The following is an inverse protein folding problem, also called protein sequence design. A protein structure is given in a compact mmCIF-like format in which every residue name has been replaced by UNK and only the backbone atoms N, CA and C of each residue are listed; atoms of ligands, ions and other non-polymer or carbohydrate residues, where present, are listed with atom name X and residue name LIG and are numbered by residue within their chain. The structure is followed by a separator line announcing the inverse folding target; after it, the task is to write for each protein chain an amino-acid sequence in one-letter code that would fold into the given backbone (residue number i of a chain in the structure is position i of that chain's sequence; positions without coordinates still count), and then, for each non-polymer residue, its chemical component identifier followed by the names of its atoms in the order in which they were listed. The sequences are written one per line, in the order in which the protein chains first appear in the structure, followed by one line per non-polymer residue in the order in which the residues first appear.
data_IF_433009529061
#
_entry.id   IF_433009529061
#
_cell.length_a   1.000
_cell.length_b   1.000
_cell.length_c   1.000
_cell.angle_alpha   90.00
_cell.angle_beta   90.00
_cell.angle_gamma   90.00
#
_symmetry.space_group_name_H-M   'P 1'
#
loop_
_entity.id
_entity.type
_entity.pdbx_description
1 polymer ?
#
# COMPACT_ATOMS: atom_id res chain seq x y z
N UNK A 1 -34.34 -3.78 27.16
CA UNK A 1 -34.11 -5.26 27.14
C UNK A 1 -32.80 -5.23 28.35
N UNK A 2 -31.99 -5.20 28.20
CA UNK A 2 -30.75 -5.36 29.12
C UNK A 2 -30.73 -4.56 30.15
N UNK A 3 -31.20 -3.45 29.94
CA UNK A 3 -31.43 -2.58 31.79
C UNK A 3 -32.68 -3.29 32.15
N UNK A 4 -33.76 -3.47 31.88
CA UNK A 4 -34.94 -3.75 32.30
C UNK A 4 -34.73 -5.37 32.91
N UNK A 5 -33.89 -6.30 31.81
CA UNK A 5 -33.84 -7.61 32.88
C UNK A 5 -33.03 -7.46 34.44
N UNK A 6 -31.91 -6.30 33.99
CA UNK A 6 -31.06 -6.06 35.30
C UNK A 6 -32.26 -5.49 36.41
N UNK A 7 -33.16 -4.67 36.14
CA UNK A 7 -33.74 -4.51 37.31
C UNK A 7 -34.78 -5.21 37.44
N UNK A 8 -35.03 -6.75 36.89
CA UNK A 8 -35.87 -7.81 37.09
C UNK A 8 -35.24 -8.79 37.90
N UNK A 9 -34.04 -9.10 37.05
CA UNK A 9 -32.66 -10.22 37.82
C UNK A 9 -31.69 -9.20 38.42
N UNK A 10 -31.57 -8.48 39.51
CA UNK A 10 -30.41 -7.81 39.85
C UNK A 10 -29.57 -8.82 40.94
N UNK A 11 -29.79 -10.11 40.83
CA UNK A 11 -29.08 -11.41 41.30
C UNK A 11 -28.06 -11.54 40.09
N UNK A 12 -28.43 -11.36 38.81
CA UNK A 12 -27.49 -12.10 37.70
C UNK A 12 -26.58 -11.60 37.06
N UNK A 13 -25.57 -11.98 37.19
CA UNK A 13 -24.18 -11.62 35.92
C UNK A 13 -24.81 -11.04 34.83
N UNK A 14 -23.66 -9.82 34.64
CA UNK A 14 -24.23 -9.80 33.14
C UNK A 14 -23.75 -10.74 32.01
N UNK A 15 -22.87 -11.46 31.84
CA UNK A 15 -23.03 -12.82 31.05
C UNK A 15 -24.54 -12.97 31.16
N UNK A 16 -24.99 -13.90 32.06
CA UNK A 16 -26.55 -14.04 32.91
C UNK A 16 -27.42 -13.64 31.75
N UNK A 17 -27.59 -12.13 32.15
CA UNK A 17 -28.37 -11.38 31.60
C UNK A 17 -28.26 -10.77 29.80
N UNK A 18 -26.93 -11.00 29.67
CA UNK A 18 -26.58 -10.92 27.82
C UNK A 18 -27.27 -12.77 27.58
N UNK A 19 -27.67 -13.61 28.61
CA UNK A 19 -27.88 -14.84 27.75
C UNK A 19 -29.49 -14.55 27.67
N UNK A 20 -30.40 -14.34 28.78
CA UNK A 20 -31.46 -13.68 28.96
C UNK A 20 -31.87 -13.03 27.59
N UNK A 21 -31.03 -11.92 27.61
CA UNK A 21 -31.49 -11.00 26.02
C UNK A 21 -31.65 -11.55 25.12
N UNK A 22 -30.74 -12.61 24.67
CA UNK A 22 -30.44 -13.59 23.48
C UNK A 22 -31.78 -14.43 23.07
N UNK A 23 -31.92 -15.15 24.10
CA UNK A 23 -32.87 -16.52 24.05
C UNK A 23 -34.27 -15.56 23.89
N UNK A 24 -34.95 -14.34 24.87
CA UNK A 24 -35.65 -13.60 24.77
C UNK A 24 -36.11 -12.67 23.22
N UNK A 25 -34.96 -12.55 22.73
CA UNK A 25 -34.58 -12.20 21.01
C UNK A 25 -35.38 -12.80 20.16
N UNK A 26 -34.72 -14.58 20.42
CA UNK A 26 -35.11 -15.38 19.59
C UNK A 26 -36.73 -16.53 19.81
N UNK A 27 -36.91 -15.93 21.03
CA UNK A 27 -38.20 -16.60 21.29
C UNK A 27 -38.93 -15.57 20.69
N UNK A 28 -39.24 -14.54 20.43
CA UNK A 28 -40.19 -13.48 20.32
C UNK A 28 -40.40 -13.26 18.58
N UNK A 29 -39.28 -14.09 18.02
CA UNK A 29 -39.39 -13.74 16.53
C UNK A 29 -40.42 -15.25 15.74
N UNK A 30 -41.04 -14.25 14.89
CA UNK A 30 -41.60 -15.22 14.11
C UNK A 30 -40.93 -16.90 13.74
N UNK A 31 -41.43 -17.83 13.88
CA UNK A 31 -41.15 -19.08 13.77
C UNK A 31 -41.69 -19.84 12.78
N UNK A 32 -40.46 -20.76 11.95
CA UNK A 32 -41.57 -21.56 10.80
C UNK A 32 -42.13 -23.16 11.31
N UNK A 33 -42.93 -23.20 10.57
CA UNK A 33 -43.88 -24.50 11.11
C UNK A 33 -42.60 -26.12 11.11
N UNK A 34 -41.80 -25.91 10.41
CA UNK A 34 -40.32 -26.83 10.99
C UNK A 34 -39.59 -26.76 12.11
N UNK A 35 -39.72 -25.65 12.43
CA UNK A 35 -39.27 -25.05 14.09
C UNK A 35 -39.99 -26.26 15.32
N UNK A 36 -41.00 -25.97 14.91
CA UNK A 36 -42.42 -26.67 15.93
C UNK A 36 -41.90 -28.52 15.90
N UNK A 37 -42.17 -28.54 14.58
CA UNK A 37 -41.57 -30.26 14.25
C UNK A 37 -40.63 -30.39 15.13
N UNK A 38 -39.78 -29.92 14.91
CA UNK A 38 -37.96 -30.31 15.39
C UNK A 38 -38.11 -30.50 16.78
N UNK A 39 -38.72 -28.87 17.39
CA UNK A 39 -38.54 -28.94 18.66
C UNK A 39 -39.33 -30.05 19.48
N UNK A 40 -40.69 -30.23 19.33
CA UNK A 40 -41.71 -31.00 19.25
C UNK A 40 -40.43 -32.68 19.68
N UNK A 41 -40.08 -33.03 18.81
CA UNK A 41 -39.22 -34.43 18.31
C UNK A 41 -37.63 -34.28 19.61
N UNK A 42 -37.68 -33.11 19.62
CA UNK A 42 -36.24 -33.22 20.76
C UNK A 42 -36.64 -32.80 22.01
N UNK A 43 -37.97 -32.10 22.23
CA UNK A 43 -38.12 -32.57 23.79
C UNK A 43 -38.57 -33.70 24.02
N UNK A 44 -39.39 -34.63 22.94
CA UNK A 44 -39.36 -36.12 23.32
C UNK A 44 -38.18 -36.98 22.99
N UNK A 45 -37.47 -36.76 22.71
CA UNK A 45 -35.50 -37.38 22.42
C UNK A 45 -34.71 -37.38 23.66
N UNK A 46 -35.17 -36.27 24.94
CA UNK A 46 -34.33 -35.64 25.36
C UNK A 46 -33.40 -34.49 25.06
N UNK A 47 -33.46 -34.33 23.91
CA UNK A 47 -32.31 -33.18 23.41
C UNK A 47 -32.81 -31.69 23.64
N UNK A 48 -33.75 -31.45 24.68
CA UNK A 48 -34.46 -30.36 25.12
C UNK A 48 -34.44 -29.27 24.26
N UNK A 49 -34.41 -27.62 24.76
CA UNK A 49 -35.28 -26.23 23.65
C UNK A 49 -34.27 -26.07 22.69
N UNK A 50 -34.09 -26.10 21.52
CA UNK A 50 -33.46 -25.31 20.77
C UNK A 50 -32.87 -24.12 20.97
N UNK A 51 -34.01 -23.21 21.21
CA UNK A 51 -33.33 -21.74 21.39
C UNK A 51 -32.56 -21.61 22.58
N UNK A 52 -32.94 -22.83 23.39
CA UNK A 52 -31.92 -22.27 24.88
C UNK A 52 -30.64 -22.61 24.37
N UNK A 53 -30.39 -23.90 23.65
CA UNK A 53 -28.99 -24.43 23.38
C UNK A 53 -27.80 -23.49 21.93
N UNK A 54 -29.10 -23.01 21.48
CA UNK A 54 -28.50 -21.59 20.70
C UNK A 54 -27.98 -20.56 21.45
N UNK A 55 -28.80 -20.24 22.37
CA UNK A 55 -28.17 -18.93 23.28
C UNK A 55 -27.66 -19.44 24.25
N UNK A 56 -26.89 -20.13 24.42
CA UNK A 56 -25.91 -20.59 25.01
C UNK A 56 -24.32 -21.35 24.39
N UNK A 57 -24.80 -21.89 23.55
CA UNK A 57 -24.03 -21.59 22.51
C UNK A 57 -23.01 -20.55 21.54
N UNK A 58 -24.11 -19.55 21.39
CA UNK A 58 -23.80 -18.11 21.21
C UNK A 58 -23.17 -17.25 22.06
N UNK A 59 -23.37 -17.49 23.77
CA UNK A 59 -22.91 -17.23 24.73
C UNK A 59 -21.31 -17.65 24.64
N UNK A 60 -21.30 -18.97 25.02
CA UNK A 60 -19.70 -19.92 24.72
C UNK A 60 -18.79 -19.11 24.04
N UNK A 61 -19.46 -18.87 22.67
CA UNK A 61 -18.91 -18.10 21.11
C UNK A 61 -18.09 -16.88 21.41
N UNK A 62 -19.14 -16.00 22.41
CA UNK A 62 -18.84 -14.38 22.71
C UNK A 62 -17.36 -14.57 23.72
N UNK A 63 -17.92 -15.55 24.59
CA UNK A 63 -16.96 -15.56 25.75
C UNK A 63 -15.63 -16.36 25.57
N UNK A 64 -15.44 -17.41 24.03
CA UNK A 64 -13.94 -18.01 23.84
C UNK A 64 -13.57 -16.52 22.49
N UNK A 65 -14.20 -15.75 22.24
CA UNK A 65 -13.50 -14.73 21.50
C UNK A 65 -13.37 -13.48 21.93
N UNK A 66 -13.57 -13.66 23.59
CA UNK A 66 -12.85 -12.78 24.84
C UNK A 66 -11.51 -13.18 25.65
N UNK A 67 -11.17 -14.39 25.80
CA UNK A 67 -10.00 -14.89 26.24
C UNK A 67 -8.95 -15.62 25.52
N UNK A 68 -8.91 -15.20 24.15
CA UNK A 68 -7.48 -15.36 23.32
C UNK A 68 -7.24 -14.23 22.70
N UNK A 69 -6.72 -13.32 22.87
CA UNK A 69 -6.24 -12.32 22.57
C UNK A 69 -4.91 -12.82 22.44
N UNK A 70 -4.42 -13.85 21.28
CA UNK A 70 -3.35 -14.10 21.03
C UNK A 70 -2.84 -12.94 20.43
N UNK A 71 -1.72 -12.13 20.83
CA UNK A 71 -0.38 -10.96 20.14
C UNK A 71 -0.72 -12.11 19.08
N UNK A 72 -1.02 -11.55 17.57
CA UNK A 72 -0.76 -12.36 16.40
C UNK A 72 0.61 -12.55 16.25
N UNK A 73 0.96 -13.68 16.67
CA UNK A 73 2.78 -14.05 15.80
C UNK A 73 3.60 -13.41 15.17
N UNK A 74 2.65 -12.78 13.84
CA UNK A 74 3.09 -11.61 13.21
C UNK A 74 3.88 -10.34 14.11
N UNK A 75 3.57 -9.66 14.96
CA UNK A 75 4.58 -8.83 15.97
C UNK A 75 5.64 -9.17 16.32
N UNK A 76 5.95 -10.65 16.05
CA UNK A 76 7.15 -10.76 17.08
C UNK A 76 8.14 -11.18 15.63
N UNK A 77 7.99 -11.18 14.21
CA UNK A 77 8.53 -11.73 13.35
C UNK A 77 9.06 -10.18 12.60
N UNK A 78 9.99 -10.01 12.43
CA UNK A 78 10.64 -8.48 11.53
C UNK A 78 10.40 -8.83 9.94
N UNK A 79 9.37 -8.31 9.61
CA UNK A 79 9.29 -8.14 7.69
C UNK A 79 9.60 -7.17 7.41
N UNK A 80 10.16 -7.38 6.19
CA UNK A 80 11.26 -6.48 5.24
C UNK A 80 10.89 -6.50 3.92
N UNK A 81 10.46 -5.20 3.43
CA UNK A 81 9.84 -4.78 1.99
C UNK A 81 10.00 -3.41 1.83
N UNK A 82 9.54 -3.69 0.50
CA UNK A 82 9.55 -1.80 -0.20
C UNK A 82 8.27 -1.25 0.36
N UNK A 83 8.69 0.09 0.57
CA UNK A 83 7.61 1.41 0.88
C UNK A 83 8.08 2.48 0.50
N UNK A 84 7.92 2.90 -0.86
CA UNK A 84 6.70 2.95 -1.63
C UNK A 84 7.50 1.30 -2.53
N UNK A 85 6.51 0.95 -3.49
CA UNK A 85 6.46 -0.63 -4.01
C UNK A 85 6.99 0.59 -5.71
N UNK A 86 6.82 1.68 -5.94
CA UNK A 86 6.60 2.09 -7.05
C UNK A 86 6.84 3.52 -7.31
N UNK A 87 8.64 3.64 -7.94
CA UNK A 87 9.02 4.52 -8.34
C UNK A 87 9.16 5.37 -9.36
N UNK A 88 9.32 6.91 -9.39
CA UNK A 88 9.33 7.37 -10.68
C UNK A 88 10.46 8.32 -11.18
N UNK A 89 11.50 8.44 -11.75
CA UNK A 89 12.48 9.15 -11.93
C UNK A 89 12.23 10.07 -13.08
N UNK A 90 13.06 11.19 -12.95
CA UNK A 90 13.28 11.71 -14.60
C UNK A 90 14.66 11.06 -15.00
N UNK A 91 15.35 10.80 -16.29
CA UNK A 91 16.47 10.40 -16.65
C UNK A 91 17.51 11.32 -16.18
N UNK A 92 17.18 12.72 -16.59
CA UNK A 92 18.57 13.54 -15.78
C UNK A 92 18.91 13.82 -14.63
N UNK A 93 18.20 12.89 -13.45
CA UNK A 93 17.74 12.79 -12.04
C UNK A 93 19.36 12.49 -11.31
N UNK A 94 19.92 11.53 -12.30
CA UNK A 94 21.50 10.82 -11.58
C UNK A 94 21.51 9.96 -11.23
N UNK A 95 20.35 9.67 -10.14
CA UNK A 95 20.34 8.61 -9.38
C UNK A 95 18.65 8.28 -8.40
N UNK A 96 18.27 7.63 -8.56
CA UNK A 96 16.71 7.18 -8.05
C UNK A 96 17.25 6.75 -6.43
N UNK A 97 16.43 7.24 -5.14
CA UNK A 97 16.16 7.08 -3.49
C UNK A 97 15.09 6.08 -3.54
N UNK A 98 15.19 4.64 -3.50
CA UNK A 98 14.52 3.74 -3.00
C UNK A 98 14.60 3.58 -1.09
N UNK A 99 13.67 3.35 -0.75
CA UNK A 99 13.08 2.82 0.88
C UNK A 99 12.84 1.61 0.91
N UNK A 100 13.71 0.69 2.34
CA UNK A 100 12.95 -0.25 2.48
C UNK A 100 12.89 -0.43 4.15
N UNK A 101 11.73 -0.44 4.30
CA UNK A 101 10.88 -0.74 5.42
C UNK A 101 11.28 -1.90 6.34
N UNK A 102 11.21 -2.11 7.95
CA UNK A 102 11.51 -2.85 8.84
C UNK A 102 10.02 -2.65 9.49
N UNK A 103 9.12 -3.89 9.69
CA UNK A 103 8.24 -3.52 10.56
C UNK A 103 7.95 -4.42 11.39
N UNK A 104 7.58 -4.65 12.50
CA UNK A 104 7.36 -5.84 13.85
C UNK A 104 8.82 -6.31 14.16
N UNK A 105 8.82 -7.32 15.19
CA UNK A 105 9.78 -7.87 15.52
C UNK A 105 10.99 -7.15 16.31
N UNK A 106 12.08 -7.92 16.76
CA UNK A 106 12.53 -6.99 17.69
C UNK A 106 13.69 -6.16 17.24
N UNK A 107 13.46 -5.03 17.08
CA UNK A 107 14.23 -3.40 16.49
C UNK A 107 15.86 -3.41 17.15
N UNK A 108 15.82 -4.36 17.99
CA UNK A 108 17.25 -4.05 18.39
C UNK A 108 18.56 -4.76 17.67
N UNK A 109 18.08 -5.73 17.06
CA UNK A 109 18.74 -6.91 15.81
C UNK A 109 18.96 -5.65 15.04
N UNK A 110 20.05 -6.26 14.23
CA UNK A 110 20.53 -5.60 12.98
C UNK A 110 20.55 -6.94 12.01
N UNK A 111 19.93 -5.97 11.30
CA UNK A 111 18.68 -7.13 9.63
C UNK A 111 19.65 -6.60 8.55
N UNK A 112 20.52 -7.82 7.64
CA UNK A 112 20.49 -7.02 6.07
C UNK A 112 20.06 -8.46 5.44
N UNK A 113 19.82 -7.32 4.52
CA UNK A 113 19.09 -7.76 3.04
C UNK A 113 20.29 -7.44 1.62
N UNK A 114 19.68 -8.44 0.83
CA UNK A 114 20.42 -8.39 -0.42
C UNK A 114 19.55 -8.08 -1.32
N UNK A 115 19.85 -7.03 -2.42
CA UNK A 115 19.66 -6.08 -3.22
C UNK A 115 19.93 -6.31 -4.53
N UNK A 116 19.33 -6.54 -5.61
CA UNK A 116 19.59 -6.74 -7.29
C UNK A 116 18.89 -5.84 -8.12
N UNK A 117 19.23 -5.19 -9.00
CA UNK A 117 18.34 -4.67 -10.22
C UNK A 117 18.40 -5.75 -11.16
N UNK A 118 16.91 -5.92 -11.66
CA UNK A 118 16.66 -6.56 -12.98
C UNK A 118 16.21 -5.90 -14.30
N UNK A 119 16.23 -6.34 -14.97
CA UNK A 119 15.73 -5.36 -16.96
C UNK A 119 14.39 -5.80 -16.72
N UNK A 120 13.95 -4.51 -17.30
CA UNK A 120 12.55 -4.37 -17.49
C UNK A 120 11.96 -4.31 -18.94
N UNK A 121 11.89 -2.68 -19.26
CA UNK A 121 12.01 -2.14 -20.54
C UNK A 121 13.24 -1.45 -20.94
N UNK A 122 13.83 -0.83 -19.60
CA UNK A 122 15.16 -0.19 -19.49
C UNK A 122 16.04 -1.08 -18.85
N UNK A 123 17.06 -1.18 -19.88
CA UNK A 123 18.54 -1.98 -19.53
C UNK A 123 19.66 -1.09 -19.14
N UNK A 124 20.14 -2.35 -17.98
CA UNK A 124 21.35 -1.74 -17.68
C UNK A 124 22.62 -1.36 -18.69
N UNK A 125 23.32 -0.40 -18.13
CA UNK A 125 23.81 0.14 -18.77
C UNK A 125 24.14 0.67 -20.21
N UNK A 126 22.68 1.23 -20.34
CA UNK A 126 22.29 2.10 -20.95
C UNK A 126 21.03 3.13 -20.51
N UNK A 127 20.48 2.42 -19.74
CA UNK A 127 19.32 3.44 -19.15
C UNK A 127 19.08 3.42 -17.93
N UNK A 128 20.34 2.14 -17.03
CA UNK A 128 20.50 2.95 -15.61
C UNK A 128 21.71 1.98 -15.52
N UNK A 129 22.53 2.06 -13.97
CA UNK A 129 23.41 1.34 -13.57
C UNK A 129 22.77 -0.02 -13.04
N UNK A 130 23.77 -1.28 -13.22
CA UNK A 130 23.62 -2.64 -12.05
C UNK A 130 24.16 -2.59 -11.18
N UNK A 131 23.61 -2.80 -10.48
CA UNK A 131 23.71 -2.35 -8.74
C UNK A 131 23.25 -3.42 -8.25
N UNK A 132 23.64 -3.86 -7.29
CA UNK A 132 23.53 -5.22 -6.33
C UNK A 132 24.43 -4.86 -5.16
N UNK A 133 23.73 -4.95 -3.91
CA UNK A 133 24.44 -5.23 -2.97
C UNK A 133 23.77 -5.31 -1.45
N UNK A 134 24.30 -5.27 -0.02
CA UNK A 134 23.07 -5.48 0.85
C UNK A 134 22.96 -4.59 1.42
N UNK A 135 21.94 -3.85 1.97
CA UNK A 135 21.39 -2.89 2.83
C UNK A 135 21.31 -3.38 4.56
N UNK A 136 22.11 -2.94 5.22
CA UNK A 136 22.39 -3.34 6.67
C UNK A 136 21.00 -2.17 7.56
N UNK A 137 20.08 -2.59 8.42
CA UNK A 137 19.23 -2.11 9.03
C UNK A 137 19.58 -2.08 10.29
N UNK A 138 20.66 -1.23 10.99
CA UNK A 138 21.01 -1.39 12.01
C UNK A 138 20.09 -1.24 13.58
N UNK A 139 20.18 -1.86 14.44
CA UNK A 139 19.84 -1.69 15.80
C UNK A 139 18.87 -0.40 16.03
N UNK A 140 17.55 -0.32 15.80
CA UNK A 140 16.42 0.70 16.36
C UNK A 140 16.20 1.29 14.55
N UNK A 141 16.85 0.74 13.38
CA UNK A 141 16.26 1.41 12.39
C UNK A 141 15.37 0.76 11.70
N UNK A 142 13.86 1.29 11.44
CA UNK A 142 13.11 0.96 10.94
C UNK A 142 12.67 0.78 9.32
N UNK A 143 13.91 1.89 9.07
CA UNK A 143 14.09 2.31 7.33
C UNK A 143 15.30 2.50 6.89
N UNK A 144 15.53 2.42 5.67
CA UNK A 144 16.94 2.33 5.23
C UNK A 144 16.76 2.84 3.53
N UNK A 145 17.28 4.36 3.38
CA UNK A 145 17.63 4.55 1.89
C UNK A 145 18.72 4.05 0.91
N UNK A 146 18.88 3.73 -0.19
CA UNK A 146 19.86 3.47 -1.04
C UNK A 146 19.24 4.06 -2.41
N UNK A 147 20.82 4.15 -2.90
CA UNK A 147 20.80 5.06 -4.35
C UNK A 147 20.93 3.60 -5.74
N UNK A 148 20.12 4.01 -6.58
CA UNK A 148 20.59 3.25 -7.76
C UNK A 148 20.55 4.59 -9.13
N UNK A 149 21.84 4.42 -9.44
CA UNK A 149 22.21 5.11 -10.70
C UNK A 149 21.69 5.60 -12.12
N UNK A 150 20.90 6.42 -12.73
CA UNK A 150 20.28 6.58 -13.78
C UNK A 150 21.60 7.30 -14.61
N UNK A 151 21.10 6.41 -15.83
CA UNK A 151 21.89 7.30 -17.45
C UNK A 151 21.47 7.77 -17.64
N UNK A 152 21.46 9.14 -18.03
CA UNK A 152 21.46 10.73 -18.38
C UNK A 152 21.90 10.41 -20.28
N UNK A 153 21.03 10.16 -21.48
CA UNK A 153 21.28 10.76 -22.17
C UNK A 153 20.65 11.91 -23.38
N UNK A 154 20.91 11.66 -24.51
CA UNK A 154 20.41 12.65 -25.61
C UNK A 154 19.10 12.40 -26.39
N UNK A 155 18.66 10.79 -26.40
CA UNK A 155 17.89 10.50 -27.43
C UNK A 155 16.49 10.38 -27.28
N UNK A 156 15.93 10.97 -27.90
CA UNK A 156 14.01 10.71 -27.44
C UNK A 156 13.69 9.08 -27.23
N UNK A 157 13.56 8.99 -25.67
CA UNK A 157 12.74 7.52 -25.65
C UNK A 157 11.37 7.68 -25.18
N UNK A 158 10.59 6.15 -24.91
CA UNK A 158 9.28 5.81 -24.58
C UNK A 158 9.27 5.90 -22.88
N UNK A 159 8.78 6.12 -22.09
CA UNK A 159 8.97 5.80 -20.39
C UNK A 159 8.73 4.34 -20.19
N UNK A 160 10.07 4.20 -19.98
CA UNK A 160 10.54 3.15 -19.62
C UNK A 160 10.45 2.27 -18.22
N UNK A 161 10.91 1.06 -17.86
CA UNK A 161 11.01 0.58 -16.23
C UNK A 161 11.81 -0.25 -16.52
N UNK A 162 12.73 -0.58 -14.56
CA UNK A 162 13.41 -1.56 -14.64
C UNK A 162 12.86 -1.85 -12.98
N UNK A 163 13.35 -3.25 -12.84
CA UNK A 163 13.01 -3.98 -11.44
C UNK A 163 14.39 -3.82 -10.26
N UNK A 164 13.39 -4.00 -8.64
CA UNK A 164 14.89 -3.56 -8.35
C UNK A 164 14.27 -5.17 -6.78
N UNK A 165 14.83 -6.00 -6.62
CA UNK A 165 14.74 -7.53 -6.06
C UNK A 165 14.83 -7.13 -4.64
N UNK A 166 14.56 -7.50 -3.33
CA UNK A 166 15.09 -8.14 -2.19
C UNK A 166 15.37 -9.34 -2.26
N UNK A 167 16.18 -10.15 -1.53
CA UNK A 167 16.64 -11.41 -1.43
C UNK A 167 17.32 -11.23 -0.13
N UNK A 168 18.14 -12.74 -0.18
CA UNK A 168 19.12 -13.18 1.12
C UNK A 168 19.00 -12.73 2.21
N UNK A 169 17.60 -12.31 2.79
CA UNK A 169 17.36 -11.86 4.45
C UNK A 169 18.38 -12.62 5.42
N UNK A 170 19.31 -11.57 6.11
CA UNK A 170 19.71 -12.34 7.34
C UNK A 170 19.67 -11.65 8.36
N UNK A 171 19.52 -12.13 9.66
CA UNK A 171 19.55 -11.56 10.84
C UNK A 171 20.57 -11.83 11.93
N UNK A 172 21.78 -10.92 12.32
CA UNK A 172 22.76 -10.96 12.83
C UNK A 172 22.48 -11.11 15.10
N UNK A 173 22.74 -11.81 15.26
CA UNK A 173 22.47 -12.32 16.64
C UNK A 173 23.99 -11.89 17.32
N UNK A 174 24.10 -10.75 18.24
CA UNK A 174 25.24 -10.79 19.03
C UNK A 174 24.58 -11.20 20.72
N UNK A 175 24.63 -12.26 20.90
CA UNK A 175 24.76 -12.86 21.77
C UNK A 175 23.47 -13.53 22.80
N UNK A 176 22.93 -14.11 22.02
CA UNK A 176 21.96 -14.84 22.49
C UNK A 176 22.29 -16.55 23.08
N UNK A 177 21.96 -16.75 24.13
CA UNK A 177 22.38 -18.20 24.34
C UNK A 177 21.34 -18.77 23.75
N UNK A 178 21.83 -20.37 23.84
CA UNK A 178 21.02 -20.94 22.66
C UNK A 178 20.17 -21.40 22.75
N UNK A 179 19.24 -21.29 24.05
CA UNK A 179 18.31 -22.10 24.36
C UNK A 179 16.95 -21.06 24.01
N UNK A 180 17.46 -19.95 23.32
CA UNK A 180 16.34 -19.11 22.24
C UNK A 180 16.27 -19.28 20.98
N UNK A 181 17.17 -20.28 20.43
CA UNK A 181 17.15 -20.64 18.67
C UNK A 181 16.49 -21.57 18.30
N UNK A 182 15.63 -21.81 19.54
CA UNK A 182 14.24 -22.69 19.06
C UNK A 182 13.01 -22.21 19.08
N UNK A 183 12.73 -20.68 18.21
CA UNK A 183 11.49 -20.37 18.17
C UNK A 183 10.55 -21.09 17.20
N UNK A 184 9.56 -21.33 17.12
CA UNK A 184 8.60 -22.04 15.75
C UNK A 184 8.64 -21.49 14.82
N UNK A 185 8.95 -20.12 14.97
CA UNK A 185 8.56 -19.42 13.43
C UNK A 185 10.16 -18.31 13.18
N UNK A 186 10.65 -18.46 11.98
CA UNK A 186 11.77 -17.52 11.41
C UNK A 186 11.57 -15.85 12.18
N UNK A 187 12.54 -15.67 12.57
CA UNK A 187 13.36 -14.00 13.10
C UNK A 187 12.85 -13.24 12.24
N UNK A 188 12.91 -13.09 10.89
CA UNK A 188 12.37 -12.18 10.07
C UNK A 188 12.03 -12.70 8.90
N UNK A 189 11.27 -12.50 8.01
CA UNK A 189 10.69 -12.70 6.39
C UNK A 189 11.17 -11.66 5.75
N UNK A 190 11.01 -11.87 4.56
CA UNK A 190 10.50 -10.90 3.35
C UNK A 190 9.31 -10.69 3.42
N UNK A 191 8.42 -9.97 2.88
CA UNK A 191 7.14 -9.60 3.13
C UNK A 191 7.19 -8.96 1.78
N UNK A 192 5.68 -9.14 1.22
CA UNK A 192 5.33 -8.32 0.03
C UNK A 192 5.44 -7.21 0.10
N UNK A 193 5.49 -5.76 -0.16
CA UNK A 193 6.29 -6.34 -1.64
C UNK A 193 7.85 -6.24 -1.71
N UNK A 194 8.43 -7.35 -1.98
CA UNK A 194 9.68 -7.65 -2.29
C UNK A 194 10.33 -7.02 -3.43
N UNK A 195 9.52 -6.85 -4.60
CA UNK A 195 10.01 -6.39 -5.78
C UNK A 195 9.71 -4.37 -5.75
N UNK A 196 10.50 -3.83 -5.77
CA UNK A 196 10.04 -2.63 -6.52
C UNK A 196 10.09 -2.16 -7.87
N UNK A 197 9.16 -1.51 -9.03
CA UNK A 197 9.57 -0.84 -10.12
C UNK A 197 9.51 0.20 -10.13
N UNK A 198 10.89 0.91 -10.82
CA UNK A 198 11.19 2.24 -11.04
C UNK A 198 10.50 2.01 -12.48
N UNK A 199 9.99 3.26 -12.77
CA UNK A 199 10.09 4.11 -13.77
C UNK A 199 10.76 5.09 -14.10
N UNK A 200 11.51 5.12 -15.24
CA UNK A 200 12.72 6.33 -16.01
C UNK A 200 11.90 7.05 -17.28
N UNK A 201 11.51 8.79 -17.10
CA UNK A 201 11.12 9.03 -17.28
C UNK A 201 11.94 10.06 -18.46
N UNK A 202 12.00 10.09 -19.97
CA UNK A 202 12.55 10.35 -20.54
C UNK A 202 12.01 12.35 -20.63
N UNK A 203 13.15 13.05 -21.06
CA UNK A 203 13.27 14.39 -20.98
C UNK A 203 13.63 14.91 -22.22
N UNK A 204 13.89 14.34 -22.99
CA UNK A 204 14.57 14.13 -24.45
C UNK A 204 13.73 14.73 -25.87
N UNK A 205 12.34 14.78 -25.27
CA UNK A 205 11.58 15.16 -26.01
C UNK A 205 11.74 16.81 -27.27
N UNK A 206 11.88 16.67 -28.34
CA UNK A 206 11.95 18.25 -28.58
C UNK A 206 10.91 19.28 -28.29
N UNK A 207 9.98 19.07 -28.02
CA UNK A 207 8.96 19.13 -27.53
C UNK A 207 7.79 19.90 -28.21
N UNK A 208 6.56 20.29 -28.08
CA UNK A 208 5.17 20.47 -28.57
C UNK A 208 4.89 21.90 -28.57
N UNK A 209 4.62 22.82 -29.26
CA UNK A 209 4.60 23.62 -30.08
C UNK A 209 3.13 24.32 -30.03
N UNK A 210 2.68 24.87 -29.37
CA UNK A 210 1.11 26.17 -29.46
C UNK A 210 0.75 26.93 -28.61
N UNK A 211 -0.54 27.37 -29.16
CA UNK A 211 -0.35 28.80 -28.49
C UNK A 211 -1.20 28.86 -27.65
N UNK A 212 -0.93 29.80 -26.65
CA UNK A 212 -1.74 29.64 -24.83
C UNK A 212 -2.99 29.67 -25.01
N UNK A 213 -3.35 30.43 -25.96
CA UNK A 213 -5.00 31.06 -26.66
C UNK A 213 -5.45 30.92 -28.26
N UNK A 214 -6.57 30.20 -28.28
CA UNK A 214 -6.75 30.46 -30.05
C UNK A 214 -7.62 31.86 -30.12
N UNK A 215 -7.91 32.23 -29.54
CA UNK A 215 -8.16 33.80 -29.49
C UNK A 215 -8.17 34.80 -28.78
N UNK A 216 -7.87 36.05 -29.14
CA UNK A 216 -7.22 36.61 -28.31
C UNK A 216 -7.52 38.63 -28.59
N UNK A 217 -8.52 38.85 -28.01
CA UNK A 217 -9.02 40.44 -27.62
C UNK A 217 -8.29 41.27 -27.62
N UNK A 218 -7.76 42.52 -28.60
CA UNK A 218 -7.08 43.38 -27.82
C UNK A 218 -7.28 44.70 -28.51
N UNK A 219 -6.97 45.72 -27.93
CA UNK A 219 -7.71 47.16 -28.19
C UNK A 219 -6.63 47.65 -29.33
N UNK A 220 -7.14 48.19 -30.35
CA UNK A 220 -6.26 48.98 -31.23
C UNK A 220 -5.16 49.88 -30.58
N UNK A 221 -5.23 50.13 -29.59
CA UNK A 221 -4.71 51.26 -28.84
C UNK A 221 -3.45 50.62 -28.06
N UNK A 222 -3.12 49.79 -28.08
CA UNK A 222 -2.10 48.95 -27.26
C UNK A 222 -0.66 49.07 -27.86
N UNK A 223 -0.49 49.23 -29.18
CA UNK A 223 0.54 49.52 -30.05
C UNK A 223 1.35 48.24 -30.58
N UNK A 224 1.56 47.31 -29.44
CA UNK A 224 2.41 45.69 -29.97
C UNK A 224 1.34 44.85 -28.71
N UNK A 225 0.85 43.66 -29.82
CA UNK A 225 0.72 42.74 -28.62
C UNK A 225 2.10 41.44 -28.88
N UNK A 226 2.18 40.68 -27.87
CA UNK A 226 2.83 39.85 -27.29
C UNK A 226 2.32 38.36 -27.48
N UNK A 227 2.39 37.44 -28.60
CA UNK A 227 1.97 36.12 -28.72
C UNK A 227 2.66 35.44 -27.80
N UNK A 228 2.22 34.69 -27.45
CA UNK A 228 2.92 33.50 -26.23
C UNK A 228 2.86 32.13 -27.34
N UNK A 229 3.94 31.58 -27.87
CA UNK A 229 3.78 30.36 -27.95
C UNK A 229 4.23 29.32 -26.66
N UNK A 230 3.84 28.33 -26.30
CA UNK A 230 4.47 27.51 -25.28
C UNK A 230 5.03 26.40 -26.25
N UNK A 231 5.86 25.73 -25.46
CA UNK A 231 6.50 24.74 -25.74
C UNK A 231 6.46 23.79 -24.71
N UNK A 232 5.58 22.42 -24.43
CA UNK A 232 5.22 21.30 -23.86
C UNK A 232 6.09 19.84 -24.17
N UNK A 233 5.48 19.15 -23.04
CA UNK A 233 5.57 17.77 -23.48
C UNK A 233 7.69 17.29 -23.80
N UNK A 234 8.38 18.44 -23.45
CA UNK A 234 9.76 18.45 -23.39
C UNK A 234 10.77 19.74 -23.83
N UNK A 235 11.91 19.56 -23.71
CA UNK A 235 12.91 21.29 -23.78
C UNK A 235 13.95 20.89 -24.77
N UNK A 236 14.12 19.57 -24.95
CA UNK A 236 15.92 18.97 -25.51
C UNK A 236 15.86 19.79 -26.95
N UNK A 237 17.04 20.61 -27.36
CA UNK A 237 17.81 20.58 -28.21
C UNK A 237 17.18 22.19 -28.79
N UNK A 238 17.51 22.75 -29.85
CA UNK A 238 17.39 24.25 -30.41
C UNK A 238 16.53 23.83 -31.92
N UNK A 239 15.02 24.55 -31.58
CA UNK A 239 13.86 24.33 -32.50
C UNK A 239 13.73 25.46 -33.35
N UNK A 240 13.42 25.62 -34.37
CA UNK A 240 13.16 26.94 -35.04
C UNK A 240 11.55 26.89 -35.57
N UNK A 241 10.81 27.59 -35.07
CA UNK A 241 9.45 27.86 -35.28
C UNK A 241 8.89 28.80 -36.26
N UNK A 242 8.91 28.48 -37.80
CA UNK A 242 8.71 29.36 -38.39
C UNK A 242 7.17 30.41 -38.37
N UNK A 243 6.89 31.68 -38.44
CA UNK A 243 5.58 32.43 -37.91
C UNK A 243 5.30 32.87 -39.37
N UNK A 244 3.79 33.34 -39.40
CA UNK A 244 3.38 34.51 -40.69
C UNK A 244 2.16 34.97 -39.92
N UNK A 245 1.91 36.24 -40.21
CA UNK A 245 0.49 36.51 -39.96
C UNK A 245 -0.11 36.24 -41.35
N UNK A 246 -1.78 36.28 -41.15
CA UNK A 246 -2.68 36.07 -41.79
C UNK A 246 -3.33 37.18 -42.03
N UNK A 247 -4.07 38.08 -42.82
CA UNK A 247 -5.25 38.73 -43.35
C UNK A 247 -6.28 38.44 -42.85
N UNK A 248 -7.22 38.06 -41.90
CA UNK A 248 -8.69 38.45 -42.09
C UNK A 248 -9.56 39.66 -42.21
N UNK A 249 -10.11 39.92 -41.06
CA UNK A 249 -10.90 41.32 -41.49
C UNK A 249 -9.99 42.31 -41.28
N UNK A 250 -9.44 42.27 -40.40
CA UNK A 250 -8.12 43.31 -40.41
C UNK A 250 -7.07 43.22 -41.81
N UNK A 251 -7.03 44.76 -42.24
CA UNK A 251 -5.39 44.31 -43.06
C UNK A 251 -4.20 44.87 -42.87
N UNK A 252 -3.20 44.08 -43.24
CA UNK A 252 -1.93 44.75 -42.41
C UNK A 252 -1.29 46.12 -42.87
N UNK A 253 -0.42 47.14 -43.05
CA UNK A 253 0.18 47.76 -43.47
C UNK A 253 -0.78 48.92 -43.22
N UNK A 254 -1.67 49.36 -42.37
CA UNK A 254 -2.41 50.55 -41.57
C UNK A 254 -1.45 51.34 -40.59
#
# INVERSE_FOLDING_TARGET
ILKDLKQKHPEKDLDQLVEMANYYALSHQQKSRAFYRIQATRMMTGAGNILKKHAAEQAKRSTSLHEVQLEEPEDFISKVYFDPCSYQCLENCGAVLLTVVRKGGDVSKTVYVDYKTEDGSANAGADYEFTEGTIVLKSGETQKEFSIGIIDDDIFEEDEHFFVRLSNLRVVEADEPPELNNLPYPKAILASPCVATVTILDDDHAGIFTFECDVIHVSESIGIMEVKVLRTSGARGTVIVPFRTVEGTAKGGG
#
